data_IF_462291225870
#
_entry.id   IF_462291225870
#
_cell.length_a   1.000
_cell.length_b   1.000
_cell.length_c   1.000
_cell.angle_alpha   90.00
_cell.angle_beta   90.00
_cell.angle_gamma   90.00
#
_symmetry.space_group_name_H-M   'P 1'
#
loop_
_entity.id
_entity.type
_entity.pdbx_description
1 polymer ?
#
# COMPACT_ATOMS: atom_id res chain seq x y z
N UNK A 1 -30.16 23.95 -27.03
CA UNK A 1 -28.93 23.52 -26.17
C UNK A 1 -29.13 23.51 -24.28
N UNK A 2 -29.13 22.89 -23.88
CA UNK A 2 -29.79 22.57 -22.23
C UNK A 2 -28.43 22.95 -21.45
N UNK A 3 -28.32 23.54 -21.07
CA UNK A 3 -27.42 23.77 -20.22
C UNK A 3 -27.24 22.79 -18.84
N UNK A 4 -26.20 22.45 -19.30
CA UNK A 4 -26.30 21.36 -17.81
C UNK A 4 -25.80 21.96 -16.43
N UNK A 5 -26.49 22.91 -15.65
CA UNK A 5 -26.05 23.64 -14.42
C UNK A 5 -25.87 22.56 -13.25
N UNK A 6 -24.53 22.66 -13.19
CA UNK A 6 -23.76 21.68 -12.32
C UNK A 6 -24.71 22.35 -10.94
N UNK A 7 -25.42 21.95 -10.24
CA UNK A 7 -25.67 22.30 -8.72
C UNK A 7 -24.10 22.64 -8.17
N UNK A 8 -24.29 23.75 -7.75
CA UNK A 8 -22.88 23.89 -6.81
C UNK A 8 -23.25 24.64 -5.12
N UNK A 9 -22.32 23.59 -3.99
CA UNK A 9 -23.36 24.24 -2.84
C UNK A 9 -23.15 25.33 -2.81
N UNK A 10 -23.95 26.26 -1.88
CA UNK A 10 -23.47 27.83 -1.37
C UNK A 10 -21.86 27.35 -0.27
N UNK A 11 -21.44 28.51 0.28
CA UNK A 11 -20.89 28.28 1.85
C UNK A 11 -21.46 27.71 2.75
N UNK A 12 -22.83 27.92 3.21
CA UNK A 12 -23.54 27.67 4.11
C UNK A 12 -23.38 26.16 4.09
N UNK A 13 -24.10 25.66 2.51
CA UNK A 13 -24.03 24.10 2.49
C UNK A 13 -22.80 23.16 2.29
N UNK A 14 -22.03 23.87 1.81
CA UNK A 14 -20.47 23.22 2.24
C UNK A 14 -20.32 23.21 3.54
N UNK A 15 -20.31 24.20 4.64
CA UNK A 15 -20.12 23.62 6.34
C UNK A 15 -20.82 22.75 6.32
N UNK A 16 -22.44 22.80 6.13
CA UNK A 16 -23.46 21.92 6.77
C UNK A 16 -22.99 20.58 5.89
N UNK A 17 -22.62 20.21 4.75
CA UNK A 17 -22.24 18.93 4.55
C UNK A 17 -20.61 18.40 5.13
N UNK A 18 -19.93 19.54 5.53
CA UNK A 18 -18.77 19.16 6.09
C UNK A 18 -19.15 18.46 7.70
N UNK A 19 -19.84 19.42 8.11
CA UNK A 19 -20.47 18.61 9.69
C UNK A 19 -21.46 18.13 9.78
N UNK A 20 -22.52 17.71 8.91
CA UNK A 20 -22.95 16.72 8.60
C UNK A 20 -22.36 15.02 8.52
N UNK A 21 -21.67 15.50 7.55
CA UNK A 21 -20.71 13.93 7.39
C UNK A 21 -20.22 13.64 8.39
N UNK A 22 -19.28 14.65 9.12
CA UNK A 22 -19.01 14.18 11.16
C UNK A 22 -20.12 13.56 12.21
N UNK A 23 -21.51 13.84 12.24
CA UNK A 23 -22.22 13.76 12.73
C UNK A 23 -22.76 12.22 12.79
N UNK A 24 -23.48 11.74 11.47
CA UNK A 24 -23.44 10.70 10.53
C UNK A 24 -22.25 9.91 11.03
N UNK A 25 -20.89 9.75 10.75
CA UNK A 25 -20.05 9.01 11.16
C UNK A 25 -20.04 8.84 12.45
N UNK A 26 -20.01 9.90 13.37
CA UNK A 26 -20.30 9.48 14.95
C UNK A 26 -21.23 9.02 15.30
N UNK A 27 -22.47 8.73 14.58
CA UNK A 27 -23.61 8.36 15.17
C UNK A 27 -23.22 6.61 14.66
N UNK A 28 -22.52 6.26 13.09
CA UNK A 28 -22.25 5.07 12.82
C UNK A 28 -21.18 4.26 14.06
N UNK A 29 -20.32 4.80 14.27
CA UNK A 29 -19.02 4.66 15.00
C UNK A 29 -19.67 4.55 16.44
N UNK A 30 -21.19 5.61 17.19
CA UNK A 30 -21.52 4.77 17.84
C UNK A 30 -22.41 3.50 18.28
N UNK A 31 -23.27 3.33 17.17
CA UNK A 31 -24.28 2.10 16.86
C UNK A 31 -22.94 0.66 16.70
N UNK A 32 -21.83 1.45 16.44
CA UNK A 32 -20.72 0.16 16.12
C UNK A 32 -20.38 -0.66 17.68
N UNK A 33 -20.06 0.84 18.65
CA UNK A 33 -19.91 0.40 19.14
C UNK A 33 -20.70 -0.13 20.94
N UNK A 34 -21.81 0.22 20.26
CA UNK A 34 -22.48 -0.53 21.16
C UNK A 34 -22.88 -1.93 20.78
N UNK A 35 -22.88 -2.22 19.22
CA UNK A 35 -23.29 -3.53 18.92
C UNK A 35 -22.28 -4.57 19.63
N UNK A 36 -20.81 -3.90 19.60
CA UNK A 36 -19.79 -4.81 19.81
C UNK A 36 -19.99 -5.02 21.48
N UNK A 37 -20.01 -3.95 22.34
CA UNK A 37 -20.10 -4.20 23.66
C UNK A 37 -21.42 -5.45 23.82
N UNK A 38 -22.45 -5.13 23.42
CA UNK A 38 -23.73 -6.56 23.11
C UNK A 38 -23.37 -7.37 22.79
N UNK A 39 -22.32 -7.85 22.29
CA UNK A 39 -22.46 -8.97 21.11
C UNK A 39 -20.52 -9.59 21.75
N UNK A 40 -20.12 -8.88 22.47
CA UNK A 40 -19.03 -9.89 22.98
C UNK A 40 -18.04 -10.40 21.90
N UNK A 41 -17.51 -9.61 20.84
CA UNK A 41 -16.41 -9.30 19.84
C UNK A 41 -17.28 -10.06 18.33
N UNK A 42 -18.23 -9.67 18.13
CA UNK A 42 -19.03 -9.43 16.89
C UNK A 42 -19.32 -7.90 16.50
N UNK A 43 -17.96 -7.91 14.91
CA UNK A 43 -18.31 -6.09 14.52
C UNK A 43 -17.48 -6.33 13.30
N UNK A 44 -18.11 -4.66 12.85
CA UNK A 44 -17.73 -5.18 11.12
C UNK A 44 -16.40 -4.34 11.71
N UNK A 45 -14.93 -4.89 11.09
CA UNK A 45 -13.46 -3.23 11.03
C UNK A 45 -13.35 -3.28 9.79
N UNK A 46 -13.49 -1.93 9.53
CA UNK A 46 -13.23 -1.23 8.07
C UNK A 46 -11.89 -1.16 8.25
N UNK A 47 -11.30 -1.62 6.91
CA UNK A 47 -9.45 -1.63 6.96
C UNK A 47 -9.44 -0.69 6.14
N UNK A 48 -8.31 0.43 5.96
CA UNK A 48 -7.71 0.54 4.49
C UNK A 48 -6.30 0.40 4.13
N UNK A 49 -6.20 0.90 3.20
CA UNK A 49 -4.51 -0.14 2.51
C UNK A 49 -4.52 1.13 1.18
N UNK A 50 -3.31 1.38 1.10
CA UNK A 50 -2.98 1.93 -0.29
C UNK A 50 -2.96 0.63 -1.66
N UNK A 51 -2.83 1.08 -2.70
CA UNK A 51 -3.34 -0.08 -3.73
C UNK A 51 -2.12 -1.37 -3.89
N UNK A 52 -1.03 -1.17 -3.22
CA UNK A 52 -0.12 -2.32 -3.36
C UNK A 52 -0.45 -3.03 -2.40
N UNK A 53 -0.30 -2.59 -1.17
CA UNK A 53 -0.51 -3.09 0.15
C UNK A 53 -2.03 -3.52 0.03
N UNK A 54 -3.15 -2.94 -0.26
CA UNK A 54 -4.44 -3.67 -0.77
C UNK A 54 -4.12 -4.79 -1.64
N UNK A 55 -3.62 -4.82 -2.16
CA UNK A 55 -3.71 -5.77 -3.36
C UNK A 55 -2.95 -7.13 -2.77
N UNK A 56 -1.75 -6.89 -2.09
CA UNK A 56 -1.16 -7.97 -2.25
C UNK A 56 -0.49 -8.12 -0.75
N UNK A 57 -0.72 -7.58 0.20
CA UNK A 57 -0.23 -7.27 1.77
C UNK A 57 -1.40 -7.80 2.18
N UNK A 58 -2.69 -7.14 2.38
CA UNK A 58 -3.41 -7.11 2.79
C UNK A 58 -4.91 -8.38 3.21
N UNK A 59 -4.94 -9.25 2.24
CA UNK A 59 -5.73 -10.53 1.77
C UNK A 59 -4.86 -11.45 2.61
N UNK A 60 -3.81 -11.37 2.68
CA UNK A 60 -2.84 -12.65 3.59
C UNK A 60 -3.27 -12.37 4.88
N UNK A 61 -3.02 -11.35 5.67
CA UNK A 61 -3.00 -10.72 6.85
C UNK A 61 -4.29 -10.74 7.58
N UNK A 62 -5.28 -10.18 6.56
CA UNK A 62 -6.82 -10.60 6.85
C UNK A 62 -7.12 -12.01 6.75
N UNK A 63 -6.46 -12.60 6.28
CA UNK A 63 -6.53 -14.74 5.82
C UNK A 63 -6.46 -14.82 7.22
N UNK A 64 -5.07 -14.51 7.68
CA UNK A 64 -4.24 -15.31 9.08
C UNK A 64 -5.06 -14.68 10.11
N UNK A 65 -5.87 -13.30 10.47
CA UNK A 65 -6.28 -12.94 10.99
C UNK A 65 -7.65 -13.53 11.48
N UNK A 66 -8.65 -13.64 10.34
CA UNK A 66 -10.36 -14.07 10.45
C UNK A 66 -9.74 -15.48 10.80
N UNK A 67 -8.77 -16.49 10.30
CA UNK A 67 -8.44 -17.89 10.78
C UNK A 67 -8.84 -17.89 12.27
N UNK A 68 -8.30 -17.03 13.16
CA UNK A 68 -7.84 -16.54 14.17
C UNK A 68 -8.83 -16.42 15.12
N UNK A 69 -9.98 -14.88 14.55
CA UNK A 69 -10.92 -14.93 15.25
C UNK A 69 -12.21 -14.29 13.82
N UNK A 70 -12.69 -15.62 14.02
CA UNK A 70 -13.92 -15.97 12.72
C UNK A 70 -15.36 -14.86 12.97
N UNK A 71 -15.49 -14.59 13.84
CA UNK A 71 -16.73 -13.85 14.35
C UNK A 71 -16.45 -11.81 13.83
N UNK A 72 -14.95 -11.51 13.83
CA UNK A 72 -14.99 -10.32 13.00
C UNK A 72 -14.96 -10.08 11.52
N UNK A 73 -16.21 -9.69 11.35
CA UNK A 73 -16.46 -9.32 9.58
C UNK A 73 -15.49 -8.12 9.39
N UNK A 74 -14.60 -8.30 8.11
CA UNK A 74 -13.97 -7.09 7.67
C UNK A 74 -14.26 -6.73 6.17
N UNK A 75 -14.13 -5.15 6.29
CA UNK A 75 -14.18 -4.87 4.97
C UNK A 75 -13.12 -3.84 4.27
N UNK A 76 -12.27 -4.27 3.70
CA UNK A 76 -11.01 -3.75 2.83
C UNK A 76 -11.49 -2.86 2.15
N UNK A 77 -10.81 -1.52 2.20
CA UNK A 77 -11.28 -0.70 1.40
C UNK A 77 -9.65 -0.13 0.55
N UNK A 78 -9.48 0.07 -0.64
CA UNK A 78 -7.97 -0.14 -1.49
C UNK A 78 -8.61 1.06 -2.35
N UNK A 79 -7.57 2.48 -1.99
CA UNK A 79 -7.39 3.50 -2.61
C UNK A 79 -6.29 4.19 -2.79
N UNK A 80 -5.60 5.23 -3.30
CA UNK A 80 -4.27 5.91 -2.61
C UNK A 80 -4.02 6.49 -1.39
N UNK A 81 -2.93 6.47 -0.85
CA UNK A 81 -2.70 6.77 0.29
C UNK A 81 -3.41 8.20 1.07
N UNK A 82 -3.48 8.72 0.22
CA UNK A 82 -4.56 10.14 0.65
C UNK A 82 -5.92 10.32 0.91
N UNK A 83 -6.06 9.20 -0.11
CA UNK A 83 -8.02 9.19 0.47
C UNK A 83 -8.47 7.81 1.52
N UNK A 84 -7.30 7.39 1.92
CA UNK A 84 -7.12 6.18 3.08
C UNK A 84 -7.03 7.26 4.02
N UNK A 85 -5.77 7.61 4.07
CA UNK A 85 -5.98 8.78 5.46
C UNK A 85 -6.71 9.84 5.91
N UNK A 86 -7.53 10.08 4.77
CA UNK A 86 -8.84 11.26 4.96
C UNK A 86 -10.16 10.28 5.70
N UNK A 87 -9.90 8.77 5.14
CA UNK A 87 -10.88 8.17 5.69
C UNK A 87 -10.91 7.94 7.12
N UNK A 88 -9.58 7.71 7.22
CA UNK A 88 -8.88 7.41 8.67
C UNK A 88 -9.27 8.62 9.56
N UNK A 89 -9.42 9.52 9.47
CA UNK A 89 -9.21 11.04 9.99
C UNK A 89 -10.69 11.50 9.97
N UNK A 90 -11.75 10.90 8.99
CA UNK A 90 -13.25 11.18 8.97
C UNK A 90 -13.82 10.36 9.85
N UNK A 91 -12.81 9.41 10.35
CA UNK A 91 -13.53 7.69 10.99
C UNK A 91 -14.66 6.98 10.03
N UNK A 92 -13.98 7.03 8.62
CA UNK A 92 -14.98 6.36 7.78
C UNK A 92 -14.25 4.79 7.64
N UNK A 93 -13.29 4.74 8.30
CA UNK A 93 -12.25 3.70 8.01
C UNK A 93 -11.42 3.75 9.53
N UNK A 94 -11.23 2.35 10.13
CA UNK A 94 -10.90 2.02 12.16
C UNK A 94 -9.10 2.33 11.81
N UNK A 95 -9.03 1.20 10.62
CA UNK A 95 -7.33 1.24 10.63
C UNK A 95 -6.60 1.27 9.30
N UNK A 96 -5.76 1.86 8.61
CA UNK A 96 -5.13 1.76 7.47
C UNK A 96 -3.59 1.50 7.71
N UNK A 97 -3.28 0.62 6.44
CA UNK A 97 -1.47 0.33 6.24
C UNK A 97 -1.49 1.14 4.59
N UNK A 98 -0.52 2.21 5.42
CA UNK A 98 -0.39 2.65 3.47
C UNK A 98 0.95 2.92 3.72
N UNK A 99 1.99 2.55 2.04
CA UNK A 99 2.79 2.95 1.65
C UNK A 99 3.67 4.28 1.38
N UNK A 100 2.42 5.24 1.69
CA UNK A 100 3.07 6.35 0.72
C UNK A 100 2.91 8.11 2.01
N UNK A 101 3.38 8.53 1.06
CA UNK A 101 2.96 9.92 2.14
C UNK A 101 1.95 10.14 2.66
N UNK A 102 1.71 10.38 3.90
CA UNK A 102 0.44 10.58 4.37
C UNK A 102 0.26 12.47 4.62
N UNK A 103 -0.65 12.74 3.94
CA UNK A 103 -0.78 14.85 4.36
C UNK A 103 -0.49 15.15 5.27
N UNK A 104 0.19 16.11 5.47
CA UNK A 104 1.16 16.95 6.44
C UNK A 104 0.40 17.59 7.44
N UNK A 105 -1.07 17.59 6.97
CA UNK A 105 -1.93 18.46 7.68
C UNK A 105 -3.00 17.59 8.25
N UNK A 106 -3.09 16.27 8.05
CA UNK A 106 -3.31 14.94 8.98
C UNK A 106 -2.45 14.22 9.58
N UNK A 107 -0.72 14.46 9.80
CA UNK A 107 0.27 14.12 10.40
C UNK A 107 -0.18 14.22 11.63
N UNK A 108 0.03 15.64 12.06
CA UNK A 108 -0.48 15.52 13.86
C UNK A 108 -1.84 15.12 14.35
N UNK A 109 -2.59 14.71 13.39
CA UNK A 109 -4.32 13.84 14.01
C UNK A 109 -4.18 12.58 13.89
N UNK A 110 -3.66 11.99 13.02
CA UNK A 110 -3.50 10.44 13.08
C UNK A 110 -2.14 9.57 14.02
N UNK A 111 -2.15 9.18 14.80
CA UNK A 111 -1.62 7.97 14.98
C UNK A 111 -0.60 7.13 14.46
N UNK A 112 0.47 7.47 13.53
CA UNK A 112 1.33 7.06 12.70
C UNK A 112 2.33 5.64 13.47
N UNK A 113 2.48 5.03 12.99
CA UNK A 113 3.15 3.52 13.61
C UNK A 113 3.41 3.15 12.32
N UNK A 114 5.49 3.26 12.47
CA UNK A 114 6.09 2.76 11.28
C UNK A 114 5.98 0.88 11.45
N UNK A 115 5.21 0.26 9.90
CA UNK A 115 5.05 -1.36 9.96
C UNK A 115 6.40 -1.98 9.64
N UNK A 116 6.48 -2.03 8.22
CA UNK A 116 7.37 -2.45 7.47
C UNK A 116 8.29 -1.82 6.58
N UNK A 117 9.30 -2.39 6.15
CA UNK A 117 10.11 -1.81 5.02
C UNK A 117 9.77 -2.56 3.77
N UNK A 118 9.20 -2.02 2.65
CA UNK A 118 8.97 -2.29 1.17
C UNK A 118 10.10 -1.96 0.13
N UNK A 119 10.66 -3.01 0.36
CA UNK A 119 11.32 -3.05 -1.15
C UNK A 119 11.06 -2.37 -3.06
N UNK A 120 11.72 -1.50 -3.17
CA UNK A 120 11.27 -1.41 -4.82
C UNK A 120 11.77 -2.12 -5.58
N UNK A 121 11.86 -2.83 -6.44
CA UNK A 121 12.63 -4.24 -7.40
C UNK A 121 12.33 -3.60 -8.39
N UNK A 122 13.87 -3.41 -9.46
CA UNK A 122 13.58 -3.14 -10.76
C UNK A 122 13.46 -4.26 -11.32
N UNK A 123 12.51 -4.87 -12.10
CA UNK A 123 12.24 -6.26 -12.75
C UNK A 123 12.60 -5.85 -14.19
N UNK A 124 12.98 -7.23 -15.02
CA UNK A 124 13.35 -7.30 -16.47
C UNK A 124 12.38 -8.71 -16.57
N UNK A 125 12.63 -8.60 -18.36
CA UNK A 125 12.21 -9.87 -18.61
C UNK A 125 13.55 -10.81 -18.31
N UNK A 126 13.32 -12.07 -18.32
CA UNK A 126 14.01 -13.05 -18.15
C UNK A 126 14.91 -13.38 -19.38
N UNK A 127 14.44 -12.52 -20.51
CA UNK A 127 15.85 -12.70 -21.76
C UNK A 127 15.95 -11.63 -21.82
N UNK A 128 15.81 -10.49 -21.03
CA UNK A 128 16.80 -9.43 -21.04
C UNK A 128 18.48 -9.57 -20.85
N UNK A 129 19.72 -9.28 -21.68
CA UNK A 129 20.85 -9.41 -21.03
C UNK A 129 21.68 -9.00 -20.24
N UNK A 130 21.10 -8.08 -19.53
CA UNK A 130 21.05 -7.96 -17.81
C UNK A 130 20.55 -8.72 -16.67
N UNK A 131 19.55 -9.67 -17.34
CA UNK A 131 19.42 -10.44 -16.05
C UNK A 131 20.06 -11.62 -15.63
N UNK A 132 21.50 -11.42 -16.49
CA UNK A 132 22.73 -12.87 -15.96
C UNK A 132 22.98 -12.14 -15.62
N UNK A 133 23.42 -10.70 -14.98
CA UNK A 133 24.38 -10.10 -14.52
C UNK A 133 23.80 -10.48 -12.71
N UNK A 134 24.55 -10.45 -12.43
CA UNK A 134 24.42 -10.10 -10.30
C UNK A 134 24.13 -8.51 -10.22
N UNK A 135 24.82 -7.99 -10.63
CA UNK A 135 24.23 -6.21 -10.48
C UNK A 135 24.57 -5.34 -11.87
N UNK A 136 23.63 -4.42 -11.90
CA UNK A 136 23.64 -3.35 -12.93
C UNK A 136 24.22 -2.58 -12.28
N UNK A 137 24.99 -1.51 -13.20
CA UNK A 137 25.59 -0.18 -13.12
C UNK A 137 24.62 0.60 -13.15
N UNK A 138 24.58 1.73 -12.28
CA UNK A 138 23.77 3.28 -12.30
C UNK A 138 23.75 3.55 -13.23
N UNK A 139 24.55 3.61 -14.25
CA UNK A 139 24.80 4.03 -16.00
C UNK A 139 23.98 3.12 -16.70
N UNK A 140 24.13 2.07 -16.94
CA UNK A 140 22.88 1.25 -17.13
C UNK A 140 21.33 1.00 -17.21
N UNK A 141 20.67 2.04 -16.03
CA UNK A 141 19.93 2.60 -16.34
C UNK A 141 19.15 3.61 -17.30
N UNK A 142 19.96 4.29 -17.70
CA UNK A 142 19.85 4.92 -18.65
C UNK A 142 19.90 4.04 -20.19
N UNK A 143 20.04 3.08 -20.41
CA UNK A 143 19.80 2.28 -21.25
C UNK A 143 18.43 1.67 -21.52
N UNK A 144 17.90 1.06 -20.94
CA UNK A 144 16.91 0.42 -20.53
C UNK A 144 15.37 1.43 -20.81
N UNK A 145 14.29 0.63 -21.82
CA UNK A 145 13.28 1.52 -21.74
C UNK A 145 12.25 1.10 -20.40
N UNK A 146 11.52 1.59 -19.75
CA UNK A 146 10.99 1.88 -18.54
C UNK A 146 9.14 1.69 -18.80
N UNK A 147 8.56 1.00 -18.22
CA UNK A 147 7.41 1.57 -18.13
C UNK A 147 7.28 2.20 -16.46
N UNK A 148 6.53 2.67 -16.58
CA UNK A 148 6.69 3.69 -15.08
C UNK A 148 5.10 4.04 -14.97
N UNK A 149 4.55 3.74 -13.42
CA UNK A 149 3.88 4.47 -13.26
C UNK A 149 3.19 5.56 -13.76
N UNK A 150 1.97 6.10 -13.16
CA UNK A 150 1.39 7.72 -13.70
C UNK A 150 2.39 8.49 -12.54
N UNK A 151 2.31 9.65 -13.09
CA UNK A 151 2.89 10.86 -12.14
C UNK A 151 2.39 11.18 -10.74
N UNK A 152 1.43 10.71 -10.54
CA UNK A 152 0.58 10.60 -9.45
C UNK A 152 0.96 9.55 -8.48
N UNK A 153 1.78 8.54 -9.17
CA UNK A 153 1.96 7.45 -8.20
C UNK A 153 3.18 7.88 -6.61
N UNK A 154 2.55 7.21 -5.65
CA UNK A 154 3.85 7.60 -4.64
C UNK A 154 4.94 6.74 -4.55
N UNK A 155 4.91 5.81 -5.33
CA UNK A 155 5.55 4.48 -5.69
C UNK A 155 6.92 4.97 -6.45
N UNK A 156 6.12 5.79 -7.88
CA UNK A 156 7.10 6.57 -8.46
C UNK A 156 7.45 7.57 -7.90
N UNK A 157 7.24 8.85 -6.89
CA UNK A 157 7.95 9.65 -6.30
C UNK A 157 9.02 9.29 -5.45
N UNK A 158 8.86 7.67 -4.69
CA UNK A 158 9.64 7.08 -4.20
C UNK A 158 10.75 6.66 -4.71
N UNK A 159 11.02 6.40 -5.88
CA UNK A 159 11.84 5.73 -6.97
C UNK A 159 12.79 6.90 -7.19
N UNK A 160 11.68 8.13 -7.95
CA UNK A 160 12.43 9.23 -8.10
C UNK A 160 13.25 9.99 -7.54
N UNK A 161 13.00 10.45 -6.34
CA UNK A 161 13.57 10.80 -5.14
C UNK A 161 14.76 9.96 -4.66
N UNK A 162 14.71 8.62 -4.79
CA UNK A 162 15.96 7.80 -4.27
C UNK A 162 16.79 7.95 -5.25
N UNK A 163 16.30 7.59 -6.12
CA UNK A 163 17.49 7.44 -7.62
C UNK A 163 18.58 9.03 -7.97
N UNK A 164 17.80 10.19 -7.53
CA UNK A 164 18.38 11.85 -7.68
C UNK A 164 19.10 11.78 -6.43
N UNK A 165 19.20 11.03 -5.02
CA UNK A 165 19.48 11.05 -4.09
C UNK A 165 20.82 9.99 -4.40
N UNK A 166 21.07 8.94 -5.19
CA UNK A 166 21.93 8.18 -5.85
C UNK A 166 23.04 9.33 -7.14
N UNK A 167 22.56 10.18 -7.37
CA UNK A 167 22.79 11.12 -8.43
C UNK A 167 22.50 10.07 -9.79
N UNK A 168 21.45 9.59 -9.79
CA UNK A 168 20.62 9.24 -10.85
C UNK A 168 19.44 10.07 -11.36
N UNK A 169 19.59 11.40 -12.49
CA UNK A 169 18.73 11.83 -12.99
C UNK A 169 17.84 10.84 -13.86
N UNK A 170 16.35 10.50 -13.39
CA UNK A 170 15.26 9.68 -14.05
C UNK A 170 14.52 10.51 -14.98
N UNK A 171 14.60 11.66 -15.11
CA UNK A 171 14.14 12.55 -16.03
C UNK A 171 14.99 12.06 -17.96
N UNK A 172 16.20 11.71 -17.91
CA UNK A 172 16.60 10.84 -18.59
C UNK A 172 16.06 9.63 -18.99
N UNK A 173 15.47 8.91 -18.34
CA UNK A 173 14.88 7.55 -18.99
C UNK A 173 13.97 7.35 -20.02
N UNK A 174 13.93 6.55 -20.76
CA UNK A 174 13.39 6.46 -22.06
C UNK A 174 12.06 5.84 -21.30
N UNK A 175 11.38 6.26 -21.32
CA UNK A 175 9.57 5.66 -20.61
C UNK A 175 8.95 5.40 -22.10
N UNK A 176 8.99 4.22 -22.02
CA UNK A 176 8.07 3.39 -23.21
C UNK A 176 6.32 3.87 -23.36
N UNK A 177 5.91 3.61 -21.84
CA UNK A 177 4.61 3.74 -21.82
C UNK A 177 3.98 4.40 -20.00
N UNK A 178 3.82 5.04 -19.53
CA UNK A 178 2.92 4.80 -18.11
C UNK A 178 1.60 4.41 -17.86
N UNK A 179 1.87 3.58 -17.07
CA UNK A 179 0.34 2.84 -16.52
C UNK A 179 -0.19 2.85 -15.22
N UNK A 180 -1.43 2.89 -15.02
CA UNK A 180 -1.77 2.84 -13.35
C UNK A 180 -1.98 1.84 -12.58
N UNK A 181 -1.76 0.48 -13.27
CA UNK A 181 -2.23 -0.58 -12.70
C UNK A 181 -0.79 -2.22 -12.51
N UNK A 182 -0.37 -2.08 -11.72
CA UNK A 182 1.05 -2.95 -11.48
C UNK A 182 0.98 -3.99 -12.05
N UNK A 183 -0.01 -5.11 -12.11
CA UNK A 183 -0.44 -5.94 -12.57
C UNK A 183 -0.06 -5.60 -14.17
N UNK A 184 -0.71 -4.34 -15.14
CA UNK A 184 -0.87 -4.02 -16.13
C UNK A 184 0.90 -4.17 -16.63
N UNK A 185 1.85 -3.48 -15.60
CA UNK A 185 3.06 -3.31 -15.60
C UNK A 185 3.86 -4.27 -15.37
N UNK A 186 3.80 -5.37 -14.86
CA UNK A 186 4.15 -7.05 -14.81
C UNK A 186 3.75 -7.54 -16.28
N UNK A 187 2.70 -7.66 -16.48
CA UNK A 187 2.37 -7.76 -17.74
C UNK A 187 3.37 -7.22 -19.01
N UNK A 188 3.21 -6.44 -18.94
CA UNK A 188 4.68 -5.63 -20.20
C UNK A 188 5.59 -6.16 -20.04
N UNK A 189 6.11 -5.90 -18.68
CA UNK A 189 7.53 -6.39 -18.85
C UNK A 189 7.72 -7.90 -19.17
N UNK A 190 7.16 -8.35 -18.76
CA UNK A 190 6.65 -10.05 -18.90
C UNK A 190 6.61 -10.29 -20.92
N UNK A 191 5.86 -9.35 -21.37
CA UNK A 191 5.86 -9.14 -22.71
C UNK A 191 6.96 -8.90 -23.19
N UNK A 192 8.09 -8.27 -23.10
CA UNK A 192 9.66 -7.61 -23.59
C UNK A 192 9.25 -5.97 -23.72
N UNK A 193 8.23 -5.67 -23.22
CA UNK A 193 8.10 -3.97 -23.23
C UNK A 193 9.16 -3.17 -22.97
N UNK A 194 10.14 -3.68 -21.60
CA UNK A 194 10.64 -2.91 -21.03
C UNK A 194 11.02 -3.28 -19.53
N UNK A 195 11.60 -2.56 -18.78
CA UNK A 195 11.76 -2.48 -17.31
C UNK A 195 10.99 -1.80 -16.46
N UNK A 196 10.55 -2.35 -14.99
CA UNK A 196 9.95 -1.31 -14.22
C UNK A 196 10.37 -1.41 -13.09
N UNK A 197 10.11 -0.74 -12.27
CA UNK A 197 10.12 -0.68 -11.10
C UNK A 197 8.92 -0.67 -9.91
N UNK A 198 9.19 -1.66 -9.31
CA UNK A 198 7.48 -2.58 -8.70
C UNK A 198 7.89 -3.01 -7.52
N UNK A 199 7.02 -2.70 -6.52
CA UNK A 199 7.14 -3.51 -4.83
C UNK A 199 7.13 -4.98 -5.20
N UNK A 200 8.13 -5.66 -3.99
CA UNK A 200 8.92 -6.72 -3.86
C UNK A 200 7.41 -7.78 -3.80
N UNK A 201 6.63 -7.34 -3.42
CA UNK A 201 5.37 -7.97 -2.31
C UNK A 201 4.32 -8.16 -3.69
N UNK A 202 4.70 -7.48 -4.66
CA UNK A 202 3.82 -7.74 -5.97
C UNK A 202 4.58 -9.10 -6.73
N UNK A 203 5.55 -9.09 -6.35
CA UNK A 203 6.05 -10.03 -7.51
C UNK A 203 6.76 -11.39 -7.40
N UNK A 204 6.35 -11.55 -5.92
CA UNK A 204 6.70 -12.92 -5.49
C UNK A 204 6.50 -14.38 -6.28
N UNK A 205 5.10 -13.99 -6.59
CA UNK A 205 4.88 -15.39 -7.84
C UNK A 205 5.81 -15.58 -8.85
N UNK A 206 6.13 -14.09 -9.37
CA UNK A 206 6.71 -14.04 -10.59
C UNK A 206 7.83 -14.11 -10.78
N UNK A 207 8.66 -14.58 -10.01
CA UNK A 207 9.89 -14.44 -8.99
C UNK A 207 9.82 -16.29 -8.94
N UNK A 208 9.75 -16.81 -8.20
CA UNK A 208 8.62 -18.35 -7.97
C UNK A 208 8.69 -19.03 -9.42
N UNK A 209 7.85 -18.48 -10.35
CA UNK A 209 7.55 -19.13 -11.60
C UNK A 209 8.76 -18.65 -12.65
N UNK A 210 10.15 -18.20 -12.09
CA UNK A 210 10.93 -17.44 -13.16
C UNK A 210 10.31 -16.80 -14.57
N UNK A 211 9.45 -15.99 -14.49
CA UNK A 211 9.11 -15.48 -15.36
C UNK A 211 9.29 -13.91 -15.73
N UNK A 212 9.83 -13.13 -14.89
CA UNK A 212 10.38 -12.14 -14.52
C UNK A 212 11.85 -12.50 -13.70
N UNK A 213 12.52 -11.55 -13.93
CA UNK A 213 13.86 -11.04 -13.40
C UNK A 213 14.15 -10.19 -12.68
N UNK A 214 14.33 -10.02 -11.31
CA UNK A 214 14.53 -8.68 -10.54
C UNK A 214 16.55 -8.72 -10.47
N UNK A 215 16.24 -7.43 -11.18
CA UNK A 215 17.64 -6.61 -11.24
C UNK A 215 18.32 -5.91 -9.98
N UNK A 216 19.42 -6.13 -9.52
CA UNK A 216 19.88 -5.52 -8.55
C UNK A 216 20.92 -4.39 -8.91
N UNK A 217 20.59 -3.18 -8.30
CA UNK A 217 21.51 -2.41 -8.81
C UNK A 217 22.43 -2.20 -7.64
N UNK A 218 23.80 -2.21 -8.27
CA UNK A 218 25.15 -1.50 -7.10
C UNK A 218 24.95 -0.98 -6.39
N UNK A 219 25.04 -1.17 -5.14
CA UNK A 219 25.23 0.09 -3.80
C UNK A 219 23.77 0.72 -4.06
N UNK A 220 22.71 0.50 -4.32
CA UNK A 220 21.19 1.43 -4.55
C UNK A 220 20.58 0.35 -4.07
N UNK A 221 19.69 0.76 -2.74
CA UNK A 221 18.57 -0.08 -2.22
C UNK A 221 17.16 0.94 -2.28
N UNK A 222 15.81 0.77 -2.73
CA UNK A 222 15.18 1.72 -2.99
C UNK A 222 13.93 0.56 -2.13
N UNK A 223 13.65 1.45 -0.96
CA UNK A 223 12.87 0.83 -0.44
C UNK A 223 11.50 2.25 0.12
N UNK A 224 10.75 1.82 0.84
CA UNK A 224 9.54 2.58 1.45
C UNK A 224 9.17 1.98 2.77
N UNK A 225 8.81 3.19 3.91
CA UNK A 225 8.15 2.46 4.76
C UNK A 225 6.85 2.20 4.81
N UNK A 226 5.99 1.19 4.96
CA UNK A 226 4.92 0.75 5.26
C UNK A 226 4.14 1.24 6.91
N UNK A 227 3.20 2.46 6.71
CA UNK A 227 2.71 2.88 8.55
C UNK A 227 1.37 2.37 8.87
N UNK A 228 1.18 1.35 9.58
CA UNK A 228 -0.33 1.95 10.12
C UNK A 228 -0.76 3.39 10.30
N UNK A 229 -2.00 3.49 10.47
CA UNK A 229 -2.53 4.84 10.68
C UNK A 229 -3.31 4.50 11.50
N UNK A 230 -4.24 5.25 12.18
CA UNK A 230 -5.12 5.13 13.10
C UNK A 230 -5.77 6.30 13.86
N UNK A 231 -7.22 6.93 14.52
CA UNK A 231 -7.10 8.02 14.76
C UNK A 231 -7.62 8.10 16.04
N UNK A 232 -6.36 8.55 16.82
CA UNK A 232 -6.31 8.52 17.94
C UNK A 232 -7.70 8.83 19.13
N UNK A 233 -7.98 9.66 18.34
CA UNK A 233 -9.39 10.39 19.07
C UNK A 233 -10.97 9.79 19.38
N UNK A 234 -10.34 8.44 18.52
CA UNK A 234 -11.96 8.18 18.68
C UNK A 234 -12.15 6.44 19.22
N UNK A 235 -13.04 6.06 19.05
CA UNK A 235 -13.43 4.50 20.48
C UNK A 235 -12.87 3.83 19.41
N UNK A 236 -11.56 3.16 20.47
CA UNK A 236 -10.95 2.39 19.94
C UNK A 236 -11.75 0.47 19.89
N UNK A 237 -12.56 0.09 18.87
CA UNK A 237 -12.81 -1.13 19.48
C UNK A 237 -12.60 -1.76 19.35
N UNK A 238 -12.17 -3.00 20.46
CA UNK A 238 -11.17 -4.60 21.01
C UNK A 238 -11.00 -5.07 19.61
N UNK A 239 -11.79 -5.05 18.76
CA UNK A 239 -11.32 -5.65 16.97
C UNK A 239 -10.23 -4.88 16.72
N UNK A 240 -10.20 -3.73 16.63
CA UNK A 240 -8.89 -2.80 15.88
C UNK A 240 -8.06 -2.73 17.06
N UNK A 241 -7.78 -3.18 18.00
CA UNK A 241 -6.63 -3.07 19.49
C UNK A 241 -6.07 -4.34 18.66
N UNK A 242 -7.11 -5.66 18.95
CA UNK A 242 -6.85 -7.18 18.74
C UNK A 242 -6.11 -7.03 16.75
N UNK A 243 -6.62 -6.25 15.75
CA UNK A 243 -6.38 -6.75 14.79
C UNK A 243 -4.34 -5.83 14.49
N UNK A 244 -4.27 -4.30 15.25
CA UNK A 244 -3.08 -4.06 15.13
C UNK A 244 -2.26 -4.62 16.39
N UNK A 245 -2.07 -5.25 16.83
CA UNK A 245 -1.83 -6.09 17.61
C UNK A 245 -0.98 -7.29 17.28
N UNK A 246 -1.97 -8.14 16.29
CA UNK A 246 -1.87 -9.37 15.34
C UNK A 246 -1.07 -8.80 14.81
N UNK A 247 -1.14 -7.93 13.48
CA UNK A 247 -0.13 -7.36 12.52
C UNK A 247 1.18 -7.35 13.07
N UNK A 248 1.72 -6.31 13.92
CA UNK A 248 2.57 -5.50 14.48
C UNK A 248 3.62 -7.29 15.33
N UNK A 249 2.47 -8.20 15.64
CA UNK A 249 3.14 -9.29 16.39
C UNK A 249 3.75 -10.30 15.13
N UNK A 250 3.13 -10.50 13.94
CA UNK A 250 3.54 -11.11 12.66
C UNK A 250 4.37 -10.37 12.43
N UNK A 251 5.05 -9.13 12.05
CA UNK A 251 5.83 -8.44 11.94
C UNK A 251 6.94 -8.85 12.58
N UNK A 252 7.35 -8.56 13.95
CA UNK A 252 8.28 -9.01 15.03
C UNK A 252 9.00 -10.78 14.68
N UNK A 253 8.08 -11.43 14.66
CA UNK A 253 8.27 -12.90 14.73
C UNK A 253 8.92 -13.03 13.31
N UNK A 254 8.53 -12.37 11.96
CA UNK A 254 9.66 -12.10 10.64
C UNK A 254 10.52 -11.93 11.14
N UNK A 255 10.79 -10.54 11.90
CA UNK A 255 11.93 -9.80 11.56
C UNK A 255 13.40 -10.63 11.97
N UNK A 256 12.54 -11.62 12.75
CA UNK A 256 14.32 -12.08 13.63
C UNK A 256 14.54 -13.75 12.96
N UNK A 257 14.04 -13.84 11.59
CA UNK A 257 14.71 -15.00 10.36
C UNK A 257 15.22 -14.07 9.46
N UNK A 258 16.05 -13.89 9.15
CA UNK A 258 16.96 -13.70 8.40
C UNK A 258 16.84 -14.51 6.68
N UNK A 259 15.64 -13.57 6.10
CA UNK A 259 15.12 -13.56 5.15
C UNK A 259 13.37 -12.98 4.35
N UNK A 260 14.83 -12.27 3.75
CA UNK A 260 13.92 -11.04 3.13
C UNK A 260 12.64 -11.19 2.34
N UNK A 261 12.57 -12.52 1.76
CA UNK A 261 11.59 -13.45 0.72
C UNK A 261 10.76 -13.75 1.95
N UNK A 262 11.28 -14.01 2.99
CA UNK A 262 10.00 -15.54 3.77
C UNK A 262 9.08 -14.30 4.73
N UNK A 263 9.46 -13.26 4.76
CA UNK A 263 8.86 -12.01 5.28
C UNK A 263 7.44 -12.09 4.29
N UNK A 264 7.15 -12.56 3.10
CA UNK A 264 5.94 -12.59 2.19
C UNK A 264 5.32 -14.08 2.52
N UNK A 265 6.29 -14.86 2.52
CA UNK A 265 5.47 -16.28 2.64
C UNK A 265 6.07 -17.36 3.89
N UNK A 266 5.63 -17.74 4.92
CA UNK A 266 6.22 -18.10 5.70
C UNK A 266 5.69 -19.94 4.88
N UNK A 267 5.88 -20.92 5.06
CA UNK A 267 6.53 -22.67 4.51
C UNK A 267 5.43 -22.84 5.20
N UNK A 268 4.03 -23.31 4.18
CA UNK A 268 3.05 -24.19 5.17
C UNK A 268 3.76 -24.96 5.89
N UNK A 269 3.73 -25.26 7.36
CA UNK A 269 3.86 -26.28 8.23
C UNK A 269 3.11 -27.28 7.64
N UNK A 270 3.48 -28.29 6.68
CA UNK A 270 2.85 -29.63 6.67
C UNK A 270 2.50 -30.16 7.91
N UNK A 271 1.63 -29.97 8.34
CA UNK A 271 1.10 -31.27 9.21
C UNK A 271 -0.58 -32.10 8.72
#
# INVERSE_FOLDING_TARGET
YRDKRQARLTEAGQLLLKYSDRILNLCEETCRGLEEIQTLQSGILIIGASQTTGTYLMPRLIGIFRHKYPQIAIELQVHSTRRIAWGVAKGQIDLAIVGGEIPKNLQSTLDITSYAEDELALILPTSHPFASLEYIQKEDLYRLKFIALNTQSTIRNVIENTLIENGIDSRQFKIEMELNSIEAIKNAVQSGLGAAFVSVSAISKELELNIIHWAKIKDITISRTLSIIVNPKRYYASSIKIFKREILDMFLVSSSFDNKLNLLWPEEENN
#
